data_IF_075491319395
#
_entry.id   IF_075491319395
#
_cell.length_a   1.000
_cell.length_b   1.000
_cell.length_c   1.000
_cell.angle_alpha   90.00
_cell.angle_beta   90.00
_cell.angle_gamma   90.00
#
_symmetry.space_group_name_H-M   'P 1'
#
loop_
_entity.id
_entity.type
_entity.pdbx_description
1 polymer ?
#
# COMPACT_ATOMS: atom_id res chain seq x y z
N UNK A 1 -5.26 -1.33 0.30
CA UNK A 1 -4.30 -0.19 0.45
C UNK A 1 -2.86 -0.71 1.38
N UNK A 2 -3.82 -1.54 2.47
CA UNK A 2 -2.93 -1.96 3.93
C UNK A 2 -1.57 -1.87 3.63
N UNK A 3 -1.04 -2.78 2.61
CA UNK A 3 0.46 -3.38 2.37
C UNK A 3 0.89 -2.20 1.53
N UNK A 4 0.80 -1.30 1.15
CA UNK A 4 1.49 -0.02 0.73
C UNK A 4 1.94 0.72 1.90
N UNK A 5 0.61 0.55 2.71
CA UNK A 5 0.78 1.80 4.17
C UNK A 5 1.53 1.44 5.11
N UNK A 6 2.06 -0.34 5.32
CA UNK A 6 2.70 -0.82 5.98
C UNK A 6 4.10 -0.58 5.24
N UNK A 7 4.55 -0.10 4.35
CA UNK A 7 5.99 -0.48 3.75
C UNK A 7 5.90 0.98 3.41
N UNK A 8 4.92 1.91 3.20
CA UNK A 8 5.31 3.38 2.73
C UNK A 8 5.41 4.77 3.92
N UNK A 9 4.01 4.18 4.33
CA UNK A 9 3.69 5.08 5.61
C UNK A 9 4.58 4.74 6.98
N UNK A 10 4.92 6.03 7.50
CA UNK A 10 5.69 6.29 8.82
C UNK A 10 4.59 7.57 9.48
N UNK A 11 5.01 7.35 11.06
CA UNK A 11 4.83 8.56 12.05
C UNK A 11 5.66 9.69 11.66
N UNK A 12 5.49 11.36 11.20
CA UNK A 12 5.98 12.37 10.88
C UNK A 12 5.60 12.84 12.18
N UNK A 13 5.95 14.24 12.58
CA UNK A 13 5.85 15.09 13.51
C UNK A 13 4.43 15.83 13.08
N UNK A 14 3.65 15.88 12.24
CA UNK A 14 2.43 16.21 12.19
C UNK A 14 1.21 15.38 11.14
N UNK A 15 1.80 13.92 11.26
CA UNK A 15 0.94 12.84 10.60
C UNK A 15 1.83 11.35 11.27
N UNK A 16 0.38 11.15 11.75
CA UNK A 16 0.94 9.69 12.09
C UNK A 16 1.03 8.68 11.10
N UNK A 17 0.53 8.99 9.98
CA UNK A 17 0.49 7.85 8.80
C UNK A 17 0.41 8.70 7.96
N UNK A 18 1.82 9.07 7.57
CA UNK A 18 1.94 10.01 6.28
C UNK A 18 2.47 8.83 5.38
N UNK A 19 2.51 9.09 4.35
CA UNK A 19 2.74 8.29 2.78
C UNK A 19 4.42 9.28 2.99
N UNK A 20 5.41 8.42 2.21
CA UNK A 20 6.92 8.87 2.13
C UNK A 20 7.22 8.22 0.71
N UNK A 21 5.87 8.26 -0.03
CA UNK A 21 6.15 7.88 -1.52
C UNK A 21 5.01 8.29 -2.43
N UNK A 22 5.48 8.82 -3.13
CA UNK A 22 3.97 8.64 -4.11
C UNK A 22 3.59 7.93 -4.51
N UNK A 23 2.41 7.79 -5.28
CA UNK A 23 1.05 6.92 -5.66
C UNK A 23 0.38 7.55 -6.58
N UNK A 24 0.78 6.72 -7.77
CA UNK A 24 -0.34 6.75 -9.24
C UNK A 24 -1.30 5.66 -9.27
N UNK A 25 -2.87 5.73 -9.22
CA UNK A 25 -3.93 4.66 -9.41
C UNK A 25 -4.14 4.66 -10.18
N UNK A 26 -3.61 4.34 -11.44
CA UNK A 26 -4.85 4.19 -12.55
C UNK A 26 -5.86 3.15 -12.61
N UNK A 27 -7.51 3.43 -12.67
CA UNK A 27 -7.83 2.17 -12.97
C UNK A 27 -8.44 1.85 -14.39
N UNK A 28 -8.61 0.80 -14.47
CA UNK A 28 -8.79 0.35 -16.10
C UNK A 28 -10.54 -0.17 -15.84
N UNK A 29 -10.94 0.21 -17.31
CA UNK A 29 -12.86 -0.23 -17.24
C UNK A 29 -12.84 -0.10 -18.90
N UNK A 30 -13.59 -1.37 -18.64
CA UNK A 30 -13.89 -2.29 -19.86
C UNK A 30 -15.43 -1.50 -19.88
N UNK A 31 -15.20 -1.04 -21.80
CA UNK A 31 -16.25 -0.38 -22.19
C UNK A 31 -17.05 -1.38 -23.21
N UNK A 32 -18.42 -1.69 -22.80
CA UNK A 32 -18.86 -1.91 -23.83
C UNK A 32 -19.37 -1.15 -25.25
N UNK A 33 -19.25 -1.66 -26.51
CA UNK A 33 -19.85 -0.97 -27.65
C UNK A 33 -20.73 -0.57 -27.58
N UNK A 34 -20.97 0.85 -28.06
CA UNK A 34 -22.42 0.96 -28.61
C UNK A 34 -22.98 0.45 -29.28
N UNK A 35 -22.93 -0.09 -30.36
CA UNK A 35 -23.83 -1.37 -31.04
C UNK A 35 -24.21 -2.59 -30.77
N UNK A 36 -22.81 -3.11 -29.79
CA UNK A 36 -23.42 -4.35 -28.81
C UNK A 36 -24.48 -4.15 -27.85
N UNK A 37 -24.67 -3.03 -27.25
CA UNK A 37 -25.09 -2.49 -26.29
C UNK A 37 -26.91 -1.99 -26.71
N UNK A 38 -26.60 -1.69 -27.89
CA UNK A 38 -28.03 -1.23 -29.17
C UNK A 38 -28.88 -2.34 -29.18
N UNK A 39 -28.10 -3.59 -30.21
CA UNK A 39 -28.19 -4.79 -30.77
C UNK A 39 -29.50 -5.74 -29.24
N UNK A 40 -28.59 -5.56 -28.10
CA UNK A 40 -29.26 -6.23 -26.88
C UNK A 40 -30.13 -5.16 -26.31
N UNK A 41 -30.61 -3.96 -26.59
CA UNK A 41 -32.08 -3.36 -26.28
C UNK A 41 -31.24 -2.41 -25.16
N UNK A 42 -29.93 -2.13 -24.45
CA UNK A 42 -29.43 -1.10 -24.31
C UNK A 42 -29.37 0.27 -24.29
N UNK A 43 -30.30 0.92 -23.94
CA UNK A 43 -29.99 2.33 -24.13
C UNK A 43 -28.74 3.08 -23.81
N UNK A 44 -27.96 2.46 -23.23
CA UNK A 44 -26.89 2.54 -22.21
C UNK A 44 -25.67 1.88 -22.24
N UNK A 45 -24.63 2.15 -22.93
CA UNK A 45 -23.43 0.76 -22.67
C UNK A 45 -22.91 0.45 -21.32
N UNK A 46 -22.69 -0.40 -21.36
CA UNK A 46 -21.99 -1.09 -19.68
C UNK A 46 -20.72 -0.90 -19.40
N UNK A 47 -20.20 -0.13 -18.41
CA UNK A 47 -18.77 0.60 -18.22
C UNK A 47 -18.52 -0.31 -16.87
N UNK A 48 -17.64 -0.97 -16.53
CA UNK A 48 -17.17 -1.97 -15.60
C UNK A 48 -15.50 -1.91 -15.53
N UNK A 49 -15.30 -2.18 -13.95
CA UNK A 49 -14.40 -1.91 -13.43
C UNK A 49 -13.45 -3.05 -14.23
N UNK A 50 -12.73 -3.33 -14.83
CA UNK A 50 -11.80 -4.19 -14.92
C UNK A 50 -10.40 -4.38 -14.54
N UNK A 51 -10.01 -3.48 -13.87
CA UNK A 51 -8.44 -3.63 -13.13
C UNK A 51 -8.30 -2.36 -12.29
N UNK A 52 -6.87 -2.51 -11.87
CA UNK A 52 -5.94 -1.34 -11.57
C UNK A 52 -4.17 -1.55 -11.88
N UNK A 53 -3.97 -0.52 -11.81
CA UNK A 53 -2.46 -0.29 -12.09
C UNK A 53 -1.98 0.55 -11.01
N UNK A 54 -1.07 -0.03 -10.15
CA UNK A 54 0.08 0.91 -9.19
C UNK A 54 0.98 1.49 -9.60
N UNK A 55 1.63 2.24 -9.91
CA UNK A 55 2.40 2.58 -9.39
C UNK A 55 3.14 3.93 -8.40
N UNK A 56 4.26 3.44 -8.23
CA UNK A 56 4.80 4.01 -6.78
C UNK A 56 6.47 5.15 -7.16
N UNK A 57 6.58 5.68 -6.61
CA UNK A 57 7.46 7.10 -7.14
C UNK A 57 7.79 7.38 -5.67
N UNK A 58 9.18 7.26 -5.57
CA UNK A 58 9.92 8.64 -4.94
C UNK A 58 9.87 8.56 -3.46
N UNK A 59 10.56 6.72 -3.20
CA UNK A 59 10.12 6.49 -1.66
C UNK A 59 11.15 6.98 -0.68
N UNK A 60 11.05 7.23 0.45
CA UNK A 60 12.03 7.68 0.93
C UNK A 60 13.13 7.29 1.36
N UNK A 61 13.88 6.46 0.92
CA UNK A 61 14.64 5.61 1.41
C UNK A 61 15.55 6.04 2.64
N UNK A 62 16.02 7.18 2.62
CA UNK A 62 16.46 7.14 3.89
C UNK A 62 16.04 7.12 5.29
N UNK A 63 14.67 7.31 5.40
CA UNK A 63 14.16 6.70 6.62
C UNK A 63 13.90 5.01 6.99
N UNK A 64 14.72 4.28 6.71
CA UNK A 64 14.92 3.09 6.69
C UNK A 64 15.90 3.15 7.70
N UNK A 65 17.58 3.84 7.52
CA UNK A 65 18.44 3.94 8.29
C UNK A 65 18.17 5.32 9.60
N UNK A 66 17.21 6.20 9.11
CA UNK A 66 17.54 7.66 9.65
C UNK A 66 15.85 7.95 10.10
N UNK A 67 15.84 8.89 11.32
CA UNK A 67 14.75 9.58 11.32
C UNK A 67 14.84 10.63 12.29
N UNK A 68 14.01 11.80 12.38
CA UNK A 68 14.55 12.53 13.54
C UNK A 68 13.26 12.18 14.71
N UNK A 69 13.84 12.45 16.30
CA UNK A 69 12.92 12.48 17.01
C UNK A 69 11.86 13.46 17.03
N UNK A 70 10.77 13.35 17.19
CA UNK A 70 9.68 12.23 17.84
C UNK A 70 8.88 11.54 16.21
N UNK A 71 10.07 11.20 15.51
CA UNK A 71 9.23 10.55 14.77
C UNK A 71 9.17 9.26 14.39
N UNK A 72 9.00 8.30 13.41
CA UNK A 72 9.67 6.67 13.57
C UNK A 72 9.61 6.57 12.17
N UNK A 73 10.25 5.23 11.84
CA UNK A 73 10.14 4.51 10.64
C UNK A 73 9.15 3.74 9.79
N UNK A 74 8.78 2.83 9.18
CA UNK A 74 7.79 2.24 8.48
C UNK A 74 7.47 1.78 9.16
N UNK A 75 5.71 1.62 9.65
CA UNK A 75 4.99 0.97 10.09
C UNK A 75 5.34 -0.65 10.13
N UNK A 76 5.63 -1.24 9.09
CA UNK A 76 5.97 -2.32 8.87
C UNK A 76 7.22 -3.20 9.66
N UNK A 77 8.29 -2.28 10.07
CA UNK A 77 8.81 -2.70 11.10
C UNK A 77 8.19 -2.98 12.87
N UNK A 78 7.55 -1.80 12.86
CA UNK A 78 6.99 -1.88 14.54
C UNK A 78 5.91 -3.52 14.45
N UNK A 79 5.23 -3.46 13.17
CA UNK A 79 3.91 -4.38 13.09
C UNK A 79 4.68 -5.87 12.98
N UNK A 80 6.05 -6.09 12.47
CA UNK A 80 7.06 -7.55 12.82
C UNK A 80 7.12 -7.68 13.82
N UNK A 81 8.04 -6.60 15.18
CA UNK A 81 8.22 -6.64 16.40
C UNK A 81 7.05 -7.05 17.06
N UNK A 82 5.85 -6.35 16.83
CA UNK A 82 4.93 -6.73 17.73
C UNK A 82 3.73 -7.92 16.79
N UNK A 83 5.06 -8.72 16.03
CA UNK A 83 4.32 -9.85 15.47
C UNK A 83 4.28 -10.89 16.72
N UNK A 84 3.44 -11.84 16.66
CA UNK A 84 4.15 -13.25 17.25
C UNK A 84 5.50 -13.97 16.99
N UNK A 85 6.07 -14.83 17.97
CA UNK A 85 7.23 -15.45 18.13
C UNK A 85 7.57 -15.99 17.04
N UNK A 86 6.50 -16.90 16.69
CA UNK A 86 6.30 -18.14 15.98
C UNK A 86 6.42 -16.95 14.73
N UNK A 87 5.37 -16.41 13.99
CA UNK A 87 5.50 -15.49 12.92
C UNK A 87 6.46 -14.78 13.04
N UNK A 88 7.44 -14.15 13.55
CA UNK A 88 8.54 -13.38 13.53
C UNK A 88 9.79 -14.18 13.18
N UNK A 89 9.57 -15.73 13.95
CA UNK A 89 11.30 -16.68 13.57
C UNK A 89 10.76 -17.37 12.42
N UNK A 90 9.33 -17.50 11.90
CA UNK A 90 9.73 -17.46 10.35
C UNK A 90 10.15 -16.69 9.16
N UNK A 91 10.27 -15.80 9.83
CA UNK A 91 10.59 -14.86 8.74
C UNK A 91 12.10 -14.67 8.76
N UNK A 92 12.51 -14.18 10.05
CA UNK A 92 14.30 -14.38 10.68
C UNK A 92 14.14 -14.81 11.66
N UNK A 93 15.37 -15.59 12.33
CA UNK A 93 15.30 -16.13 13.87
C UNK A 93 16.28 -15.24 14.34
N UNK A 94 16.57 -14.32 13.71
CA UNK A 94 17.51 -12.97 14.70
C UNK A 94 16.15 -12.56 15.55
N UNK A 95 14.61 -12.50 15.14
CA UNK A 95 13.74 -11.79 15.46
C UNK A 95 13.30 -12.68 17.36
N UNK A 96 13.70 -13.73 17.74
CA UNK A 96 13.28 -14.90 18.86
C UNK A 96 13.72 -13.68 19.84
N UNK A 97 12.25 -13.64 20.66
CA UNK A 97 12.03 -12.79 22.15
C UNK A 97 12.55 -11.47 21.30
N UNK A 98 12.23 -10.55 20.54
CA UNK A 98 12.33 -9.23 20.03
C UNK A 98 11.09 -8.90 20.35
N UNK A 99 11.13 -7.71 20.59
CA UNK A 99 9.79 -6.77 20.86
C UNK A 99 9.99 -4.74 20.50
N UNK A 100 8.67 -4.52 20.29
CA UNK A 100 8.87 -2.89 20.02
C UNK A 100 9.03 -2.42 21.16
#
# INVERSE_FOLDING_TARGET
NVLLEAFGNAKTVRNDNSSRFGKYIQLQFDVEDEREAALTGKAIPTCILAGSVNDTYLLEKSRVVDHVHPERTYHIFYQILAAPDDVKTNLWSGFAGSNN
#
